data_IF_489753372838
#
_entry.id   IF_489753372838
#
_cell.length_a   1.000
_cell.length_b   1.000
_cell.length_c   1.000
_cell.angle_alpha   90.00
_cell.angle_beta   90.00
_cell.angle_gamma   90.00
#
_symmetry.space_group_name_H-M   'P 1'
#
loop_
_entity.id
_entity.type
_entity.pdbx_description
1 polymer ?
#
# COMPACT_ATOMS: atom_id res chain seq x y z
N UNK A 1 25.14 8.65 3.60
CA UNK A 1 23.55 9.39 4.45
C UNK A 1 22.50 10.90 4.29
N UNK A 2 21.46 10.67 3.61
CA UNK A 2 20.99 11.81 3.09
C UNK A 2 20.30 12.32 5.03
N UNK A 3 20.07 11.41 5.46
CA UNK A 3 19.28 11.07 6.79
C UNK A 3 20.62 12.71 7.43
N UNK A 4 21.93 12.74 8.08
CA UNK A 4 22.73 13.26 8.74
C UNK A 4 23.10 14.46 7.76
N UNK A 5 22.84 14.77 6.63
CA UNK A 5 22.66 16.00 6.38
C UNK A 5 21.63 17.00 6.44
N UNK A 6 20.39 16.80 6.69
CA UNK A 6 19.59 17.28 7.55
C UNK A 6 19.55 17.37 9.13
N UNK A 7 19.76 16.57 9.49
CA UNK A 7 20.26 17.16 10.80
C UNK A 7 21.45 17.68 11.25
N UNK A 8 22.16 18.25 10.81
CA UNK A 8 22.87 18.88 11.09
C UNK A 8 22.77 19.98 11.77
N UNK A 9 21.58 20.84 11.80
CA UNK A 9 21.17 22.23 11.85
C UNK A 9 20.31 22.06 13.22
N UNK A 10 19.89 20.82 13.33
CA UNK A 10 19.62 20.21 14.97
C UNK A 10 20.01 19.94 16.29
N UNK A 11 21.13 20.30 16.10
CA UNK A 11 21.90 18.82 16.99
C UNK A 11 21.95 19.88 18.86
N UNK A 12 21.10 20.92 18.74
CA UNK A 12 20.82 21.60 20.15
C UNK A 12 19.32 22.08 20.24
N UNK A 13 18.50 21.58 21.40
CA UNK A 13 17.78 22.17 21.87
C UNK A 13 17.84 23.64 22.07
N UNK A 14 16.48 24.73 21.14
CA UNK A 14 16.87 25.93 21.64
C UNK A 14 16.17 26.31 23.12
N UNK A 15 16.83 27.47 23.33
CA UNK A 15 16.23 28.07 24.81
C UNK A 15 15.14 28.84 24.96
N UNK A 16 14.22 28.74 25.78
CA UNK A 16 12.79 29.57 25.98
C UNK A 16 12.71 30.97 25.24
N UNK A 17 13.92 31.44 25.41
CA UNK A 17 14.32 32.78 24.78
C UNK A 17 14.51 32.75 23.24
N UNK A 18 15.47 31.68 22.61
CA UNK A 18 15.44 31.79 21.51
C UNK A 18 13.84 30.87 20.38
N UNK A 19 13.44 30.50 21.29
CA UNK A 19 11.72 29.74 21.02
C UNK A 19 10.88 31.30 20.57
N UNK A 20 10.94 31.78 21.49
CA UNK A 20 9.89 32.80 21.95
C UNK A 20 10.48 34.02 20.89
N UNK A 21 11.99 34.29 20.53
CA UNK A 21 12.83 35.35 19.20
C UNK A 21 11.49 34.34 17.98
N UNK A 22 12.12 33.47 18.05
CA UNK A 22 11.79 33.03 16.57
C UNK A 22 10.34 32.72 16.00
N UNK A 23 9.92 32.54 17.17
CA UNK A 23 8.39 32.59 16.70
C UNK A 23 7.47 34.03 16.82
N UNK A 24 8.49 34.79 17.50
CA UNK A 24 8.15 36.24 16.80
C UNK A 24 8.43 36.59 15.50
N UNK A 25 9.58 36.51 14.83
CA UNK A 25 9.98 36.87 14.20
C UNK A 25 9.60 36.27 12.85
N UNK A 26 9.07 35.17 13.03
CA UNK A 26 8.82 34.20 11.75
C UNK A 26 7.38 34.28 11.38
N UNK A 27 6.75 34.43 12.77
CA UNK A 27 4.83 33.90 12.69
C UNK A 27 4.21 34.93 12.28
N UNK A 28 4.79 36.26 13.68
CA UNK A 28 4.21 37.26 13.90
C UNK A 28 4.91 38.50 13.20
N UNK A 29 5.93 38.82 12.75
CA UNK A 29 6.20 39.69 12.37
C UNK A 29 6.74 39.49 10.77
N UNK A 30 6.43 38.27 10.27
CA UNK A 30 6.66 37.98 8.99
C UNK A 30 5.52 38.71 7.84
N UNK A 31 5.95 38.90 6.83
CA UNK A 31 5.16 39.89 5.74
C UNK A 31 4.06 38.59 5.43
N UNK A 32 4.70 37.05 5.36
CA UNK A 32 3.46 36.08 5.20
C UNK A 32 2.60 35.70 6.50
N UNK A 33 2.56 36.63 7.82
CA UNK A 33 1.49 36.10 8.69
C UNK A 33 0.35 36.03 8.88
N UNK A 34 -0.38 35.51 9.24
CA UNK A 34 0.29 34.18 10.14
C UNK A 34 0.80 33.02 10.14
N UNK A 35 0.85 32.59 8.84
CA UNK A 35 2.35 31.56 7.98
C UNK A 35 3.27 31.90 7.97
N UNK A 36 4.35 31.03 7.99
CA UNK A 36 5.57 31.43 8.00
C UNK A 36 5.74 31.33 6.36
N UNK A 37 7.49 31.95 6.20
CA UNK A 37 7.45 32.34 4.50
C UNK A 37 7.71 30.81 4.21
N UNK A 38 6.91 30.03 3.42
CA UNK A 38 7.96 28.53 2.91
C UNK A 38 8.63 28.64 1.69
N UNK A 39 9.10 30.36 1.04
CA UNK A 39 8.98 29.93 -0.52
C UNK A 39 10.54 29.20 -0.40
N UNK A 40 11.14 29.35 0.47
CA UNK A 40 13.04 28.85 0.67
C UNK A 40 12.85 27.24 0.92
N UNK A 41 11.66 26.51 1.14
CA UNK A 41 11.25 25.23 1.06
C UNK A 41 11.35 24.38 -0.15
N UNK A 42 10.84 25.23 -0.77
CA UNK A 42 10.54 24.82 -2.22
C UNK A 42 11.55 25.00 -3.16
N UNK A 43 12.57 23.61 -3.63
CA UNK A 43 13.49 23.54 -4.70
C UNK A 43 13.17 23.66 -5.63
N UNK A 44 13.72 24.20 -6.65
CA UNK A 44 13.99 24.30 -8.18
C UNK A 44 14.85 22.86 -8.83
N UNK A 45 14.11 22.27 -10.22
CA UNK A 45 14.94 21.11 -10.49
C UNK A 45 15.96 20.98 -10.67
N UNK A 46 16.88 22.63 -10.31
CA UNK A 46 18.59 22.69 -10.24
C UNK A 46 18.80 22.91 -8.96
N UNK A 47 17.93 22.17 -8.32
CA UNK A 47 18.19 22.33 -6.55
C UNK A 47 18.50 24.06 -5.94
N UNK A 48 17.98 24.68 -6.49
CA UNK A 48 17.83 26.48 -5.89
C UNK A 48 16.75 26.43 -5.77
N UNK A 49 16.05 27.40 -4.58
CA UNK A 49 15.21 28.21 -4.37
C UNK A 49 14.15 28.73 -5.41
N UNK A 50 13.05 27.54 -5.41
CA UNK A 50 11.62 27.50 -6.50
C UNK A 50 11.55 29.37 -6.70
N UNK A 51 12.01 30.12 -7.97
CA UNK A 51 11.18 30.92 -8.37
C UNK A 51 10.02 31.17 -8.18
N UNK A 52 9.02 32.53 -7.63
CA UNK A 52 7.99 32.54 -7.64
C UNK A 52 7.18 32.62 -9.56
N UNK A 53 8.19 33.24 -10.42
CA UNK A 53 7.73 33.30 -11.33
C UNK A 53 7.61 31.51 -12.08
N UNK A 54 7.90 31.08 -11.94
CA UNK A 54 8.47 29.28 -12.21
C UNK A 54 7.04 28.90 -11.28
N UNK A 55 6.31 29.24 -10.29
CA UNK A 55 5.08 28.57 -9.74
C UNK A 55 4.26 29.24 -9.96
N UNK A 56 4.09 30.27 -10.81
CA UNK A 56 2.67 31.18 -12.00
C UNK A 56 2.69 29.88 -13.11
N UNK A 57 4.11 29.85 -13.36
CA UNK A 57 4.14 28.88 -15.06
C UNK A 57 3.84 27.74 -14.93
N UNK A 58 3.95 26.66 -13.56
CA UNK A 58 2.98 26.00 -12.81
C UNK A 58 1.93 25.62 -12.92
N UNK A 59 0.81 26.98 -12.38
CA UNK A 59 0.13 26.88 -12.18
C UNK A 59 -0.53 27.00 -13.25
N UNK A 60 -0.12 28.09 -14.31
CA UNK A 60 -0.86 28.21 -15.60
C UNK A 60 -0.92 26.48 -16.62
N UNK A 61 0.49 25.70 -15.94
CA UNK A 61 0.27 24.89 -17.44
C UNK A 61 -0.75 23.89 -16.55
N UNK A 62 -1.09 23.65 -14.85
CA UNK A 62 -2.15 22.97 -14.28
C UNK A 62 -3.51 23.47 -15.05
N UNK A 63 -3.71 24.87 -15.21
CA UNK A 63 -5.20 25.32 -15.36
C UNK A 63 -5.43 25.13 -17.26
N UNK A 64 -4.43 25.11 -18.05
CA UNK A 64 -4.82 24.72 -18.93
C UNK A 64 -5.09 23.60 -19.54
N UNK A 65 -4.50 22.42 -18.62
CA UNK A 65 -5.15 20.81 -18.99
C UNK A 65 -6.55 21.08 -18.53
N UNK A 66 -7.20 21.44 -17.42
CA UNK A 66 -8.51 21.16 -17.35
C UNK A 66 -9.87 21.87 -18.28
N UNK A 67 -9.18 22.61 -18.64
CA UNK A 67 -10.52 23.21 -20.03
C UNK A 67 -10.44 22.36 -21.37
N UNK A 68 -9.22 21.28 -21.25
CA UNK A 68 -9.37 20.35 -22.48
C UNK A 68 -9.69 19.02 -22.74
N UNK A 69 -10.78 18.56 -21.31
CA UNK A 69 -11.06 17.49 -20.58
C UNK A 69 -12.75 17.72 -20.82
N UNK A 70 -13.10 18.61 -20.78
CA UNK A 70 -14.75 18.87 -20.50
C UNK A 70 -15.45 18.82 -21.76
N UNK A 71 -14.83 18.12 -23.04
CA UNK A 71 -15.79 18.04 -24.20
C UNK A 71 -16.56 17.18 -24.80
N UNK A 72 -16.23 15.42 -24.82
CA UNK A 72 -16.89 14.56 -24.79
C UNK A 72 -17.30 13.40 -24.02
N UNK A 73 -18.30 14.04 -23.44
CA UNK A 73 -19.28 12.64 -23.04
C UNK A 73 -20.49 12.39 -23.01
N UNK A 74 -21.52 13.29 -23.77
CA UNK A 74 -23.23 13.76 -23.34
C UNK A 74 -23.90 12.36 -24.94
N UNK A 75 -23.60 11.14 -24.10
CA UNK A 75 -25.01 9.77 -24.43
C UNK A 75 -25.13 8.91 -24.09
N UNK A 76 -25.33 8.14 -23.30
CA UNK A 76 -26.06 7.02 -23.40
C UNK A 76 -26.89 6.96 -22.24
N UNK A 77 -28.21 7.45 -21.86
CA UNK A 77 -29.33 6.65 -20.94
C UNK A 77 -29.26 5.17 -20.97
N UNK A 78 -29.84 4.70 -20.00
CA UNK A 78 -30.14 2.86 -20.41
C UNK A 78 -29.71 2.44 -19.17
N UNK A 79 -30.97 2.36 -18.25
CA UNK A 79 -31.75 1.58 -17.52
C UNK A 79 -31.10 0.70 -16.43
N UNK A 80 -32.24 0.86 -15.79
CA UNK A 80 -32.76 0.14 -14.31
C UNK A 80 -31.96 -0.51 -13.56
N UNK A 81 -32.40 0.17 -11.76
CA UNK A 81 -33.03 -0.68 -10.63
C UNK A 81 -33.81 0.27 -9.92
N UNK A 82 -35.03 -0.48 -9.49
CA UNK A 82 -35.79 0.10 -8.78
C UNK A 82 -35.43 -0.14 -7.10
N UNK A 83 -35.85 0.04 -5.94
CA UNK A 83 -36.34 -0.02 -4.69
C UNK A 83 -35.29 1.04 -3.67
N UNK A 84 -36.62 2.05 -2.91
CA UNK A 84 -36.28 1.87 -1.61
C UNK A 84 -37.75 2.27 -1.22
N UNK A 85 -38.08 1.83 -0.04
CA UNK A 85 -39.39 2.18 0.60
C UNK A 85 -38.83 2.00 2.40
N UNK A 86 -38.83 3.29 3.01
CA UNK A 86 -39.67 3.67 4.11
C UNK A 86 -38.56 3.24 5.16
N UNK A 87 -38.46 3.45 6.32
CA UNK A 87 -38.62 3.78 7.64
C UNK A 87 -37.97 5.20 8.30
N UNK A 88 -38.70 5.83 8.75
CA UNK A 88 -38.53 7.22 9.58
C UNK A 88 -39.31 7.53 10.56
N UNK A 89 -38.11 6.86 11.69
CA UNK A 89 -38.35 7.75 13.12
C UNK A 89 -37.43 7.71 14.14
N UNK A 90 -36.69 8.87 14.66
CA UNK A 90 -36.60 9.17 16.06
C UNK A 90 -35.46 10.30 16.09
N UNK A 91 -35.58 11.27 17.23
CA UNK A 91 -35.61 12.79 17.06
C UNK A 91 -33.80 13.08 17.96
N UNK A 92 -33.84 14.71 17.32
CA UNK A 92 -32.63 15.51 18.15
C UNK A 92 -31.90 15.00 18.91
N UNK A 93 -30.86 15.91 19.01
CA UNK A 93 -29.90 15.84 20.01
C UNK A 93 -28.53 15.47 19.99
N UNK A 94 -27.95 16.10 19.11
CA UNK A 94 -26.19 15.51 19.13
C UNK A 94 -25.11 16.75 17.92
N UNK A 95 -24.90 17.60 18.16
CA UNK A 95 -23.93 18.07 17.55
C UNK A 95 -23.20 17.38 16.76
N UNK A 96 -23.13 17.01 15.42
CA UNK A 96 -21.86 16.57 14.31
C UNK A 96 -21.30 17.42 14.10
N UNK A 97 -19.99 16.60 14.16
CA UNK A 97 -18.64 17.32 13.62
C UNK A 97 -18.74 18.04 11.96
N UNK A 98 -18.14 19.26 11.86
CA UNK A 98 -18.32 19.51 10.27
C UNK A 98 -17.49 18.61 9.36
N UNK A 99 -19.08 18.55 8.46
CA UNK A 99 -18.08 17.68 7.51
C UNK A 99 -17.31 18.32 5.95
N UNK A 100 -16.26 18.13 6.26
CA UNK A 100 -14.88 19.30 5.75
C UNK A 100 -15.34 18.61 4.67
N UNK A 101 -16.19 19.61 3.66
CA UNK A 101 -16.01 19.60 2.02
C UNK A 101 -14.76 19.21 1.60
N UNK A 102 -14.72 18.13 0.62
CA UNK A 102 -13.49 18.52 -0.17
C UNK A 102 -12.10 18.28 -0.36
N UNK A 103 -11.35 17.86 0.65
CA UNK A 103 -10.01 17.12 0.62
C UNK A 103 -10.25 16.15 -0.47
N UNK A 104 -9.23 16.88 -1.85
CA UNK A 104 -9.09 15.74 -3.19
C UNK A 104 -8.24 14.59 -1.99
N UNK A 105 -9.08 13.29 -2.27
CA UNK A 105 -8.25 12.09 -2.06
C UNK A 105 -7.11 11.97 -2.23
N UNK A 106 -6.24 11.71 -1.33
CA UNK A 106 -4.63 11.28 -1.36
C UNK A 106 -4.77 10.21 -2.77
N UNK A 107 -4.19 11.03 -3.56
CA UNK A 107 -4.01 9.74 -4.94
C UNK A 107 -3.00 9.20 -4.71
N UNK A 108 -3.09 8.16 -3.40
CA UNK A 108 -1.63 7.04 -3.55
C UNK A 108 -2.23 6.07 -2.40
N UNK A 109 -3.52 5.88 -2.02
CA UNK A 109 -3.78 4.65 -1.18
C UNK A 109 -3.70 3.27 -1.81
N UNK A 110 -3.42 2.98 -2.64
CA UNK A 110 -3.20 1.67 -3.32
C UNK A 110 -3.36 0.44 -1.84
N UNK A 111 -4.78 0.24 -1.92
CA UNK A 111 -5.07 -1.18 -0.80
C UNK A 111 -5.07 -0.90 0.35
N UNK A 112 -5.08 0.62 1.11
CA UNK A 112 -4.99 1.11 2.38
C UNK A 112 -3.60 1.00 2.65
N UNK A 113 -2.89 0.89 1.91
CA UNK A 113 -1.11 0.95 2.07
C UNK A 113 -0.77 2.37 1.83
N UNK A 114 -0.08 3.25 2.62
CA UNK A 114 0.94 4.20 2.68
C UNK A 114 2.28 4.18 2.12
N UNK A 115 2.81 4.46 0.41
CA UNK A 115 3.82 4.20 0.30
C UNK A 115 5.26 5.13 0.92
N UNK A 116 4.45 5.98 0.90
CA UNK A 116 5.20 7.18 1.83
C UNK A 116 5.69 6.92 2.99
N UNK A 117 5.06 6.12 4.22
CA UNK A 117 5.23 5.77 5.25
C UNK A 117 5.81 4.41 5.59
N UNK A 118 5.22 3.54 4.00
CA UNK A 118 5.95 2.45 4.10
C UNK A 118 5.11 1.27 4.92
N UNK A 119 3.87 1.75 5.57
CA UNK A 119 2.74 0.63 6.27
C UNK A 119 0.93 0.58 6.04
N UNK A 120 0.75 -0.18 6.38
CA UNK A 120 -0.93 -0.31 6.48
C UNK A 120 -1.47 0.69 7.26
N UNK A 121 -2.72 1.06 6.78
CA UNK A 121 -3.85 1.84 7.49
C UNK A 121 -4.41 1.14 8.39
N UNK A 122 -4.22 -0.60 8.46
CA UNK A 122 -5.02 -1.48 9.33
C UNK A 122 -3.39 -2.23 8.89
N UNK A 123 -3.18 -2.68 10.28
CA UNK A 123 -1.91 -3.44 10.34
C UNK A 123 -2.49 -5.01 10.96
N UNK A 124 -1.78 -6.37 10.36
CA UNK A 124 -2.19 -8.01 10.98
C UNK A 124 -2.04 -7.57 12.72
N UNK A 125 -3.43 -7.35 13.11
CA UNK A 125 -3.29 -7.97 14.72
C UNK A 125 -2.90 -6.94 15.43
N UNK A 126 -3.43 -5.53 14.86
CA UNK A 126 -3.73 -3.96 15.27
C UNK A 126 -3.97 -3.85 16.40
N UNK A 127 -4.89 -4.36 17.01
CA UNK A 127 -4.96 -4.53 18.45
C UNK A 127 -3.83 -5.27 19.60
N UNK A 128 -3.12 -5.74 19.01
CA UNK A 128 -2.42 -6.24 19.63
C UNK A 128 -0.84 -5.25 21.07
N UNK A 129 -1.11 -4.42 21.00
CA UNK A 129 -0.02 -3.41 21.44
C UNK A 129 -1.23 -3.07 22.72
N UNK A 130 -2.82 -3.27 22.64
CA UNK A 130 -3.75 -2.81 23.55
C UNK A 130 -3.59 -3.76 24.86
N UNK A 131 -2.70 -5.02 24.78
CA UNK A 131 -2.65 -5.69 25.84
C UNK A 131 -1.37 -5.39 26.94
N UNK A 132 -0.60 -4.70 25.85
CA UNK A 132 0.94 -4.14 26.57
C UNK A 132 0.70 -2.72 27.18
N UNK A 133 -0.50 -2.08 26.75
CA UNK A 133 -0.77 -0.77 26.92
C UNK A 133 -1.10 -0.09 28.73
N UNK A 134 -1.59 -1.50 29.11
CA UNK A 134 -1.41 -1.10 30.78
C UNK A 134 -0.22 -1.58 31.45
N UNK A 135 0.52 -2.44 30.50
CA UNK A 135 1.35 -3.05 31.36
C UNK A 135 2.61 -2.62 31.72
N UNK A 136 3.13 -2.52 33.26
CA UNK A 136 4.15 -1.75 33.99
C UNK A 136 5.26 -2.58 34.50
N UNK A 137 6.00 -2.59 34.82
CA UNK A 137 7.17 -3.31 35.44
C UNK A 137 7.16 -2.64 36.94
N UNK A 138 6.93 -3.26 37.97
CA UNK A 138 7.65 -2.84 39.48
C UNK A 138 8.80 -3.08 40.14
N UNK A 139 9.70 -2.63 40.60
CA UNK A 139 10.67 -3.15 41.18
C UNK A 139 10.35 -3.88 42.53
N UNK A 140 9.06 -3.88 43.43
CA UNK A 140 8.43 -4.95 44.55
C UNK A 140 7.29 -6.15 44.01
N UNK A 141 6.88 -6.12 42.28
CA UNK A 141 6.57 -7.12 42.10
C UNK A 141 6.80 -8.43 42.28
N UNK A 142 6.10 -9.76 42.41
CA UNK A 142 6.37 -11.08 42.23
C UNK A 142 6.89 -11.35 41.86
N UNK A 143 7.68 -12.59 41.66
CA UNK A 143 8.85 -12.83 40.54
C UNK A 143 7.55 -13.92 39.25
N UNK A 144 6.59 -14.17 39.53
CA UNK A 144 5.85 -14.73 39.29
C UNK A 144 4.74 -13.72 38.33
N UNK A 145 4.93 -12.79 38.65
CA UNK A 145 4.28 -11.34 37.71
C UNK A 145 4.79 -10.70 37.22
N UNK A 146 6.07 -10.78 37.14
CA UNK A 146 7.18 -10.33 36.73
C UNK A 146 7.46 -11.40 35.29
N UNK A 147 7.48 -12.99 35.60
CA UNK A 147 7.57 -13.62 34.35
C UNK A 147 6.43 -13.42 33.70
N UNK A 148 5.32 -13.70 34.46
CA UNK A 148 3.58 -13.41 32.95
C UNK A 148 4.35 -12.71 31.96
N UNK A 149 4.44 -11.33 32.79
CA UNK A 149 4.83 -10.08 31.85
C UNK A 149 5.29 -10.14 30.99
N UNK A 150 7.02 -11.03 31.00
CA UNK A 150 7.72 -11.18 30.11
C UNK A 150 7.41 -11.96 29.59
N UNK A 151 6.21 -12.94 29.63
CA UNK A 151 5.91 -14.11 28.42
C UNK A 151 4.81 -13.63 27.33
N UNK A 152 4.11 -12.47 28.30
CA UNK A 152 3.24 -12.01 27.55
C UNK A 152 4.26 -10.84 26.42
N UNK A 153 5.12 -10.10 26.48
CA UNK A 153 5.96 -9.57 25.62
C UNK A 153 6.44 -10.66 24.61
N UNK A 154 6.91 -11.75 25.20
CA UNK A 154 7.81 -12.73 24.44
C UNK A 154 6.11 -12.92 22.68
N UNK A 155 5.17 -13.43 23.50
CA UNK A 155 4.28 -13.54 22.45
C UNK A 155 3.67 -12.03 21.75
N UNK A 156 3.84 -10.78 22.30
CA UNK A 156 4.09 -9.90 21.45
C UNK A 156 5.34 -9.96 20.20
N UNK A 157 6.31 -10.20 20.49
CA UNK A 157 7.33 -10.11 19.88
C UNK A 157 6.76 -11.10 18.29
N UNK A 158 6.63 -12.44 18.88
CA UNK A 158 5.71 -13.50 17.61
C UNK A 158 4.95 -12.83 17.29
N UNK A 159 4.03 -11.95 17.59
CA UNK A 159 2.96 -11.09 16.70
C UNK A 159 3.44 -10.21 15.45
N UNK A 160 4.83 -9.61 16.26
CA UNK A 160 5.04 -8.55 15.59
C UNK A 160 5.73 -9.11 14.47
N UNK A 161 6.32 -10.03 14.48
CA UNK A 161 7.34 -11.04 13.40
C UNK A 161 6.25 -11.20 12.65
N UNK A 162 5.20 -11.94 12.72
CA UNK A 162 4.32 -12.12 11.84
C UNK A 162 3.59 -11.29 10.91
N UNK A 163 3.03 -9.78 11.63
CA UNK A 163 3.05 -8.38 11.19
C UNK A 163 3.81 -8.34 9.87
N UNK A 164 5.42 -8.13 10.63
CA UNK A 164 6.31 -7.86 9.88
C UNK A 164 6.28 -8.44 8.44
N UNK A 165 6.60 -10.01 8.61
CA UNK A 165 6.52 -11.41 7.61
C UNK A 165 5.28 -10.98 6.67
N UNK A 166 4.23 -10.63 6.98
CA UNK A 166 2.79 -10.51 5.77
C UNK A 166 3.28 -9.21 5.34
N UNK A 167 3.79 -8.23 5.99
CA UNK A 167 3.93 -6.74 5.67
C UNK A 167 5.00 -6.81 3.92
N UNK A 168 5.75 -7.68 4.30
CA UNK A 168 6.94 -7.91 3.48
C UNK A 168 7.10 -8.86 2.81
N UNK A 169 5.45 -10.05 2.83
CA UNK A 169 5.21 -10.64 1.82
C UNK A 169 4.29 -9.72 0.53
N UNK A 170 3.52 -9.05 1.18
CA UNK A 170 2.72 -8.07 0.51
C UNK A 170 3.62 -7.39 -0.70
N UNK A 171 4.43 -6.78 0.22
CA UNK A 171 4.85 -5.95 -0.93
C UNK A 171 6.03 -6.32 -1.51
N UNK A 172 6.99 -7.28 -1.41
CA UNK A 172 7.74 -8.01 -2.22
C UNK A 172 7.02 -8.80 -3.64
N UNK A 173 5.89 -8.92 -3.64
CA UNK A 173 5.34 -9.96 -4.36
C UNK A 173 4.71 -8.79 -4.87
N UNK A 174 4.69 -7.70 -4.99
CA UNK A 174 3.70 -6.73 -5.54
C UNK A 174 2.52 -6.60 -5.63
N UNK A 175 1.84 -7.05 -4.41
CA UNK A 175 0.64 -7.27 -4.65
C UNK A 175 -0.20 -6.21 -4.20
N UNK A 176 0.31 -5.21 -3.64
CA UNK A 176 -0.07 -3.81 -4.02
C UNK A 176 -0.41 -3.05 -5.31
N UNK A 177 -0.21 -3.51 -6.29
CA UNK A 177 -0.16 -2.58 -8.30
C UNK A 177 -1.17 -3.60 -8.48
N UNK A 178 -2.39 -3.58 -8.36
CA UNK A 178 -3.49 -4.36 -9.30
C UNK A 178 -2.92 -4.23 -10.92
N UNK A 179 -2.80 -3.01 -11.13
CA UNK A 179 -2.58 -2.61 -12.87
C UNK A 179 -1.58 -3.80 -13.26
N UNK A 180 -0.44 -4.02 -12.44
CA UNK A 180 0.52 -5.05 -13.05
C UNK A 180 0.07 -5.99 -12.96
N UNK A 181 -0.26 -6.58 -11.45
CA UNK A 181 -1.15 -7.80 -11.44
C UNK A 181 -1.96 -8.19 -12.74
N UNK A 182 -3.06 -7.43 -12.60
CA UNK A 182 -3.70 -7.96 -13.78
C UNK A 182 -3.42 -8.25 -15.59
N UNK A 183 -2.22 -6.96 -15.51
CA UNK A 183 -1.30 -7.65 -16.79
C UNK A 183 -0.62 -8.13 -16.83
N UNK A 184 0.20 -9.09 -15.87
CA UNK A 184 0.89 -10.15 -15.42
C UNK A 184 -0.16 -11.75 -15.96
N UNK A 185 -1.20 -11.50 -15.36
CA UNK A 185 -2.24 -12.18 -15.51
C UNK A 185 -2.62 -12.58 -16.65
N UNK A 186 -3.23 -11.67 -17.88
CA UNK A 186 -3.39 -11.23 -18.92
C UNK A 186 -2.57 -11.92 -20.05
N UNK A 187 -1.10 -11.55 -19.54
CA UNK A 187 -0.42 -12.94 -20.44
C UNK A 187 -0.22 -13.81 -20.23
N UNK A 188 -0.68 -14.53 -19.06
CA UNK A 188 -0.86 -16.11 -18.92
C UNK A 188 -1.83 -16.80 -19.25
N UNK A 189 -1.88 -17.68 -20.43
CA UNK A 189 -2.59 -19.05 -20.83
C UNK A 189 -3.67 -19.13 -19.45
N UNK A 190 -4.74 -20.00 -19.61
CA UNK A 190 -6.05 -20.30 -18.93
C UNK A 190 -5.01 -21.04 -18.23
N UNK A 191 -4.65 -22.20 -18.28
CA UNK A 191 -3.75 -23.47 -17.40
C UNK A 191 -2.91 -22.56 -16.46
N UNK A 192 -2.08 -21.94 -17.11
CA UNK A 192 -1.44 -21.47 -15.96
C UNK A 192 -1.71 -20.55 -14.98
N UNK A 193 -3.05 -19.43 -15.34
CA UNK A 193 -3.82 -18.82 -14.21
C UNK A 193 -4.10 -19.61 -13.26
N UNK A 194 -4.40 -20.55 -13.56
CA UNK A 194 -5.34 -21.73 -12.79
C UNK A 194 -4.75 -22.51 -12.01
N UNK A 195 -3.66 -22.86 -12.37
CA UNK A 195 -2.31 -23.47 -11.93
C UNK A 195 -1.40 -22.04 -10.31
N UNK A 196 -1.74 -20.96 -11.05
CA UNK A 196 -1.19 -19.87 -10.21
C UNK A 196 -1.93 -19.54 -9.55
N UNK A 197 -3.76 -19.87 -9.36
CA UNK A 197 -4.32 -19.33 -8.72
C UNK A 197 -4.29 -20.35 -7.62
N UNK A 198 -4.46 -21.75 -7.76
CA UNK A 198 -4.16 -22.70 -7.12
C UNK A 198 -3.15 -22.75 -5.95
N UNK A 199 -2.20 -21.67 -6.71
CA UNK A 199 -0.60 -22.21 -5.71
C UNK A 199 -0.67 -20.97 -5.48
N UNK A 200 -1.79 -19.90 -5.39
CA UNK A 200 -1.41 -18.13 -4.27
C UNK A 200 -0.97 -18.85 -2.72
N UNK A 201 -2.00 -19.46 -2.36
CA UNK A 201 -2.00 -19.45 -1.22
C UNK A 201 -0.40 -20.26 -0.56
N UNK A 202 0.27 -20.68 -1.63
CA UNK A 202 1.38 -21.26 -1.16
C UNK A 202 2.43 -20.64 -1.12
N UNK A 203 2.33 -19.45 -2.23
CA UNK A 203 3.41 -18.66 -2.31
C UNK A 203 3.98 -17.45 -1.33
N UNK A 204 3.57 -18.29 -0.09
CA UNK A 204 4.16 -17.27 1.14
C UNK A 204 5.40 -18.14 1.50
N UNK A 205 5.88 -19.09 1.05
CA UNK A 205 6.95 -20.46 1.59
C UNK A 205 7.71 -19.80 0.79
N UNK A 206 7.86 -20.10 -0.06
CA UNK A 206 9.26 -19.65 -1.27
C UNK A 206 9.35 -18.25 -1.96
N UNK A 207 10.02 -18.07 -2.76
CA UNK A 207 10.31 -16.78 -3.25
C UNK A 207 9.40 -16.57 -4.43
N UNK A 208 9.41 -15.55 -5.48
CA UNK A 208 8.68 -15.31 -6.65
C UNK A 208 9.05 -16.09 -7.62
N UNK A 209 10.45 -16.61 -7.85
CA UNK A 209 11.05 -17.03 -9.03
C UNK A 209 10.53 -17.99 -8.63
N UNK A 210 10.77 -18.98 -7.98
CA UNK A 210 10.49 -20.23 -7.32
C UNK A 210 8.96 -20.52 -7.72
N UNK A 211 8.00 -19.88 -7.43
CA UNK A 211 6.70 -19.78 -7.90
C UNK A 211 6.46 -20.15 -9.20
N UNK A 212 6.96 -19.35 -10.13
CA UNK A 212 6.99 -18.83 -11.18
C UNK A 212 7.24 -20.46 -12.10
N UNK A 213 8.57 -20.79 -11.60
CA UNK A 213 9.47 -22.33 -11.57
C UNK A 213 7.96 -23.03 -11.20
N UNK A 214 7.80 -23.53 -10.47
CA UNK A 214 7.00 -24.13 -9.66
C UNK A 214 5.80 -24.59 -11.33
N UNK A 215 5.06 -23.66 -11.03
CA UNK A 215 3.84 -23.51 -11.97
C UNK A 215 4.26 -24.07 -13.34
N UNK A 216 5.36 -23.49 -13.68
CA UNK A 216 6.11 -24.28 -15.26
C UNK A 216 6.72 -25.34 -15.40
N UNK A 217 6.85 -26.02 -14.33
CA UNK A 217 7.07 -27.67 -14.09
C UNK A 217 6.08 -28.07 -14.42
N UNK A 218 5.24 -28.01 -13.61
CA UNK A 218 4.02 -28.44 -13.62
C UNK A 218 3.05 -28.55 -14.93
N UNK A 219 3.07 -27.50 -15.61
CA UNK A 219 2.50 -27.43 -17.22
C UNK A 219 3.45 -28.40 -17.77
N UNK A 220 4.37 -28.48 -17.22
CA UNK A 220 5.89 -29.75 -18.44
C UNK A 220 5.27 -30.72 -17.72
N UNK A 221 4.61 -31.25 -16.81
CA UNK A 221 4.79 -31.97 -16.29
C UNK A 221 3.50 -32.76 -17.56
N UNK A 222 2.35 -31.74 -16.82
CA UNK A 222 1.20 -32.39 -17.41
C UNK A 222 1.17 -32.50 -19.27
N UNK A 223 1.99 -31.89 -19.28
CA UNK A 223 2.49 -31.69 -21.71
C UNK A 223 2.78 -32.92 -21.56
N UNK A 224 3.96 -33.50 -20.87
CA UNK A 224 4.58 -34.66 -20.91
C UNK A 224 3.61 -36.08 -20.54
N UNK A 225 3.00 -35.69 -19.59
CA UNK A 225 2.21 -36.97 -19.29
C UNK A 225 1.16 -37.24 -20.45
N UNK A 226 0.29 -36.16 -20.97
CA UNK A 226 -0.27 -35.89 -21.87
C UNK A 226 0.50 -36.80 -23.55
N UNK A 227 1.13 -36.33 -24.00
CA UNK A 227 2.48 -36.84 -24.66
C UNK A 227 2.86 -38.35 -24.50
N UNK A 228 2.74 -38.71 -23.22
CA UNK A 228 3.06 -40.30 -23.04
C UNK A 228 1.72 -41.17 -22.78
N UNK A 229 0.61 -40.28 -22.56
CA UNK A 229 -0.86 -40.79 -23.02
C UNK A 229 -1.34 -41.49 -24.24
N UNK A 230 -0.94 -40.42 -24.80
CA UNK A 230 -1.04 -40.48 -26.56
C UNK A 230 -0.40 -41.42 -26.94
N UNK A 231 0.92 -42.00 -27.09
CA UNK A 231 2.12 -42.52 -27.53
C UNK A 231 2.08 -44.08 -26.94
N UNK A 232 1.13 -44.09 -25.63
CA UNK A 232 0.68 -45.27 -25.06
C UNK A 232 -0.57 -45.91 -25.81
N UNK A 233 -1.18 -45.09 -26.28
CA UNK A 233 -2.63 -45.38 -26.96
C UNK A 233 -2.20 -45.88 -28.60
N UNK A 234 -1.77 -44.90 -29.38
CA UNK A 234 -0.78 -45.30 -30.38
C UNK A 234 -0.23 -46.98 -30.56
N UNK A 235 0.78 -46.83 -29.56
CA UNK A 235 1.10 -48.37 -29.34
C UNK A 235 0.29 -49.25 -29.42
N UNK A 236 -0.71 -49.23 -28.27
CA UNK A 236 -1.79 -50.09 -28.24
C UNK A 236 -2.29 -50.62 -29.36
N UNK A 237 -2.59 -49.22 -30.54
CA UNK A 237 -3.34 -49.89 -31.67
C UNK A 237 -2.32 -50.20 -32.68
N UNK A 238 -0.77 -50.12 -32.45
CA UNK A 238 0.31 -50.88 -33.17
C UNK A 238 0.79 -50.24 -34.00
N UNK A 239 0.54 -48.97 -33.76
CA UNK A 239 1.63 -47.77 -34.62
C UNK A 239 2.61 -47.72 -34.07
N UNK A 240 3.59 -47.96 -35.41
CA UNK A 240 5.16 -48.48 -34.45
C UNK A 240 6.16 -47.22 -34.46
N UNK A 241 5.75 -46.43 -35.73
CA UNK A 241 6.38 -45.33 -36.96
C UNK A 241 5.59 -44.17 -37.36
N UNK A 242 5.89 -42.97 -37.16
CA UNK A 242 5.77 -41.64 -37.51
C UNK A 242 4.54 -41.44 -38.83
N UNK A 243 5.18 -42.62 -39.89
CA UNK A 243 4.45 -42.58 -40.89
C UNK A 243 2.99 -43.10 -40.68
N UNK A 244 2.97 -43.75 -39.85
CA UNK A 244 1.75 -44.81 -39.33
C UNK A 244 0.44 -43.49 -38.69
N UNK A 245 0.88 -42.62 -38.58
CA UNK A 245 0.15 -41.45 -37.67
C UNK A 245 -0.24 -40.10 -38.67
N UNK A 246 -0.16 -40.47 -39.69
CA UNK A 246 -0.09 -39.55 -40.69
C UNK A 246 -1.57 -38.88 -41.36
#
# INVERSE_FOLDING_TARGET
DVADLVNSVALTAKTSAECEQHYTEVYLNSRTSPLPDTSALLMGRDGGPLKLAEMEEAQKERGTQETSKTGEEEKKEGENAEHDEDDASRPAGGVAPPSRAGTAKPTHSIVGYWPLRGDFDVEYDNDAELILADMEFKEDEAVQERYLKLQIIEIYNSKLDERLYRKRTVINRGLLDTKTLHQREKKRTKEERDLHNLFKPLARFHSDEEQERLVQLLIEEKRIRARLSMLHEWKSLGLKTADDVG
#
